data_IF_998570987274
#
_entry.id   IF_998570987274
#
_cell.length_a   1.000
_cell.length_b   1.000
_cell.length_c   1.000
_cell.angle_alpha   90.00
_cell.angle_beta   90.00
_cell.angle_gamma   90.00
#
_symmetry.space_group_name_H-M   'P 1'
#
loop_
_entity.id
_entity.type
_entity.pdbx_description
1 polymer ?
2 non-polymer ?
3 non-polymer ?
4 non-polymer ?
5 non-polymer ?
6 non-polymer ?
7 non-polymer ?
8 non-polymer ?
9 non-polymer ?
10 non-polymer ?
11 water ?
#
# COMPACT_ATOMS: atom_id res chain seq x y z
N UNK A 24 20.37 9.02 -15.76
CA UNK A 24 19.22 9.93 -15.53
C UNK A 24 18.92 10.11 -14.05
N UNK A 25 17.74 10.65 -13.77
CA UNK A 25 17.29 10.84 -12.38
C UNK A 25 17.13 9.51 -11.67
N UNK A 26 17.28 9.52 -10.35
CA UNK A 26 17.11 8.32 -9.52
C UNK A 26 15.63 7.98 -9.42
N UNK A 27 15.30 6.69 -9.53
CA UNK A 27 13.91 6.27 -9.36
C UNK A 27 13.60 6.37 -7.85
N UNK A 28 12.49 7.03 -7.49
CA UNK A 28 12.09 7.02 -6.09
C UNK A 28 11.50 5.66 -5.71
N UNK A 29 11.85 5.21 -4.52
CA UNK A 29 11.54 3.86 -4.07
C UNK A 29 10.76 3.95 -2.76
N UNK A 30 9.67 3.19 -2.71
CA UNK A 30 8.93 3.02 -1.48
C UNK A 30 9.36 1.74 -0.79
N UNK A 31 9.85 1.89 0.43
CA UNK A 31 10.26 0.76 1.26
C UNK A 31 9.10 0.55 2.19
N UNK A 32 8.38 -0.55 1.99
CA UNK A 32 7.05 -0.72 2.59
C UNK A 32 7.18 -1.74 3.70
N UNK A 33 7.06 -1.27 4.93
CA UNK A 33 7.03 -2.17 6.07
C UNK A 33 5.82 -3.11 5.99
N UNK A 34 6.10 -4.39 6.15
CA UNK A 34 5.06 -5.41 6.00
C UNK A 34 4.36 -5.71 7.32
N UNK A 35 3.03 -5.82 7.25
CA UNK A 35 2.22 -6.27 8.39
C UNK A 35 2.41 -5.41 9.65
N UNK A 36 2.16 -4.13 9.46
CA UNK A 36 2.26 -3.13 10.49
C UNK A 36 0.85 -2.91 11.05
N UNK A 37 0.49 -3.66 12.10
CA UNK A 37 -0.88 -3.75 12.56
C UNK A 37 -1.14 -3.27 13.99
N UNK A 38 -0.06 -3.00 14.74
CA UNK A 38 -0.19 -2.41 16.06
C UNK A 38 0.37 -1.02 15.96
N UNK A 39 -0.21 -0.09 16.72
CA UNK A 39 0.20 1.30 16.65
C UNK A 39 1.72 1.45 16.87
N UNK A 40 2.25 0.73 17.86
CA UNK A 40 3.69 0.81 18.21
C UNK A 40 4.62 0.38 17.08
N UNK A 41 4.10 -0.42 16.16
CA UNK A 41 4.88 -0.90 15.04
C UNK A 41 5.14 0.16 13.97
N UNK A 42 4.30 1.19 13.90
CA UNK A 42 4.52 2.28 12.96
C UNK A 42 5.92 2.88 13.19
N UNK A 43 6.22 3.27 14.42
CA UNK A 43 7.56 3.82 14.71
C UNK A 43 8.66 2.81 14.49
N UNK A 44 8.39 1.55 14.86
CA UNK A 44 9.39 0.50 14.75
C UNK A 44 9.89 0.39 13.31
N UNK A 45 8.93 0.32 12.39
CA UNK A 45 9.27 0.13 10.97
C UNK A 45 9.84 1.39 10.34
N UNK A 46 9.26 2.55 10.67
CA UNK A 46 9.74 3.80 10.12
C UNK A 46 11.17 4.10 10.60
N UNK A 47 11.43 3.87 11.89
CA UNK A 47 12.76 4.04 12.45
C UNK A 47 13.85 3.12 11.87
N UNK A 48 13.43 1.97 11.30
CA UNK A 48 14.34 1.07 10.56
C UNK A 48 14.54 1.46 9.07
N UNK A 49 13.83 2.49 8.63
CA UNK A 49 13.99 3.01 7.28
C UNK A 49 12.78 2.96 6.36
N UNK A 50 11.64 2.42 6.80
CA UNK A 50 10.44 2.40 5.94
C UNK A 50 9.88 3.80 5.70
N UNK A 51 9.57 4.15 4.44
CA UNK A 51 8.80 5.40 4.16
C UNK A 51 7.32 5.08 3.87
N UNK A 52 6.97 3.82 4.07
CA UNK A 52 5.61 3.31 3.79
C UNK A 52 5.33 2.13 4.69
N UNK A 53 4.06 1.86 4.96
CA UNK A 53 3.68 0.68 5.72
C UNK A 53 2.48 0.04 5.07
N UNK A 54 2.38 -1.26 5.26
CA UNK A 54 1.25 -2.06 4.85
C UNK A 54 0.57 -2.60 6.12
N UNK A 55 -0.75 -2.52 6.12
CA UNK A 55 -1.56 -2.82 7.30
C UNK A 55 -2.77 -3.65 6.85
N UNK A 56 -3.07 -4.72 7.57
CA UNK A 56 -4.20 -5.60 7.23
C UNK A 56 -5.47 -5.08 7.86
N UNK A 57 -6.58 -5.24 7.15
CA UNK A 57 -7.85 -4.72 7.64
C UNK A 57 -8.85 -5.86 7.55
N UNK A 58 -9.31 -6.31 8.71
CA UNK A 58 -10.35 -7.34 8.76
C UNK A 58 -11.71 -6.63 8.78
N UNK A 59 -12.74 -7.35 8.39
CA UNK A 59 -14.07 -6.78 8.30
C UNK A 59 -15.01 -7.62 9.14
N UNK A 60 -15.96 -6.99 9.80
CA UNK A 60 -17.00 -7.73 10.51
C UNK A 60 -18.07 -8.27 9.56
N UNK A 61 -19.08 -8.94 10.10
CA UNK A 61 -20.15 -9.53 9.27
C UNK A 61 -20.96 -8.50 8.48
N UNK A 62 -20.86 -7.22 8.84
CA UNK A 62 -21.60 -6.14 8.15
C UNK A 62 -20.75 -5.32 7.18
N UNK A 63 -19.54 -5.81 6.93
CA UNK A 63 -18.60 -5.14 6.04
C UNK A 63 -18.02 -3.87 6.65
N UNK A 64 -18.10 -3.74 7.97
CA UNK A 64 -17.41 -2.67 8.65
C UNK A 64 -15.99 -3.10 8.98
N UNK A 65 -14.99 -2.26 8.64
CA UNK A 65 -13.65 -2.61 9.10
C UNK A 65 -13.67 -2.80 10.61
N UNK A 66 -12.97 -3.83 11.08
CA UNK A 66 -13.05 -4.17 12.50
C UNK A 66 -11.68 -4.08 13.18
N UNK A 67 -10.72 -4.89 12.71
CA UNK A 67 -9.37 -4.94 13.31
C UNK A 67 -8.32 -4.79 12.26
N UNK A 68 -7.13 -4.36 12.69
CA UNK A 68 -5.91 -4.50 11.89
C UNK A 68 -5.25 -5.85 12.22
N UNK A 69 -5.85 -6.92 11.77
CA UNK A 69 -5.46 -8.23 12.25
C UNK A 69 -5.17 -9.12 11.06
N UNK A 70 -3.98 -9.72 11.05
CA UNK A 70 -3.62 -10.66 9.99
C UNK A 70 -4.05 -12.08 10.39
N UNK A 71 -3.53 -12.56 11.51
CA UNK A 71 -3.75 -13.95 11.95
C UNK A 71 -2.87 -14.97 11.24
N UNK A 72 -2.92 -16.20 11.74
CA UNK A 72 -2.17 -17.32 11.20
C UNK A 72 -2.90 -17.86 9.96
N UNK A 73 -2.16 -18.28 8.91
CA UNK A 73 -0.71 -18.20 8.76
C UNK A 73 -0.22 -16.84 8.28
N UNK A 74 0.99 -16.48 8.68
CA UNK A 74 1.60 -15.24 8.23
C UNK A 74 3.06 -15.47 7.87
N UNK A 75 3.72 -14.41 7.39
CA UNK A 75 5.12 -14.48 7.01
C UNK A 75 6.03 -15.11 8.07
N UNK A 76 7.03 -15.83 7.58
CA UNK A 76 8.03 -16.49 8.42
C UNK A 76 8.78 -15.47 9.30
N UNK A 77 8.98 -15.83 10.57
CA UNK A 77 9.71 -14.99 11.52
C UNK A 77 8.89 -13.90 12.16
N UNK A 78 7.56 -13.90 11.92
CA UNK A 78 6.69 -12.82 12.41
C UNK A 78 5.61 -13.30 13.36
N UNK A 79 5.33 -12.48 14.37
CA UNK A 79 4.15 -12.62 15.22
C UNK A 79 2.94 -12.19 14.37
N UNK A 80 1.99 -13.10 14.16
CA UNK A 80 0.84 -12.87 13.27
C UNK A 80 -0.37 -12.19 13.94
N UNK A 81 -0.28 -11.95 15.24
CA UNK A 81 -1.47 -11.66 16.04
C UNK A 81 -1.52 -10.31 16.72
N UNK A 82 -0.60 -9.42 16.37
CA UNK A 82 -0.67 -8.05 16.88
C UNK A 82 -1.81 -7.32 16.15
N UNK A 83 -2.66 -6.61 16.89
CA UNK A 83 -3.76 -5.90 16.23
C UNK A 83 -4.33 -4.74 17.03
N UNK A 84 -5.07 -3.88 16.34
CA UNK A 84 -5.83 -2.82 17.00
C UNK A 84 -7.25 -2.87 16.48
N UNK A 85 -8.20 -2.25 17.19
CA UNK A 85 -9.46 -1.84 16.57
C UNK A 85 -9.09 -0.93 15.41
N UNK A 86 -9.72 -1.12 14.27
CA UNK A 86 -9.28 -0.41 13.06
C UNK A 86 -9.22 1.11 13.28
N UNK A 87 -10.26 1.69 13.89
CA UNK A 87 -10.24 3.14 14.12
C UNK A 87 -9.15 3.62 15.06
N UNK A 88 -8.78 2.79 16.03
CA UNK A 88 -7.65 3.11 16.89
C UNK A 88 -6.37 3.21 16.06
N UNK A 89 -6.14 2.21 15.20
CA UNK A 89 -4.94 2.25 14.34
C UNK A 89 -4.93 3.52 13.49
N UNK A 90 -6.10 3.86 12.95
CA UNK A 90 -6.24 5.06 12.10
C UNK A 90 -5.84 6.34 12.85
N UNK A 91 -6.24 6.46 14.11
CA UNK A 91 -5.90 7.64 14.90
C UNK A 91 -4.41 7.63 15.14
N UNK A 92 -3.84 6.44 15.31
CA UNK A 92 -2.38 6.33 15.51
C UNK A 92 -1.61 6.70 14.27
N UNK A 93 -2.08 6.20 13.14
CA UNK A 93 -1.56 6.58 11.83
C UNK A 93 -1.66 8.09 11.57
N UNK A 94 -2.78 8.68 11.96
CA UNK A 94 -2.96 10.12 11.84
C UNK A 94 -1.91 10.88 12.63
N UNK A 95 -1.68 10.48 13.88
CA UNK A 95 -0.62 11.10 14.68
C UNK A 95 0.75 10.99 13.97
N UNK A 96 1.04 9.83 13.38
CA UNK A 96 2.33 9.61 12.75
C UNK A 96 2.49 10.41 11.46
N UNK A 97 1.39 10.95 10.93
CA UNK A 97 1.43 11.57 9.61
C UNK A 97 0.88 13.00 9.57
N UNK A 98 0.73 13.59 10.76
CA UNK A 98 0.19 14.95 10.86
C UNK A 98 1.34 15.84 11.31
N UNK A 99 1.81 16.74 10.43
CA UNK A 99 2.86 17.69 10.81
C UNK A 99 2.50 18.44 12.10
N UNK A 100 3.43 18.50 13.04
CA UNK A 100 3.19 19.21 14.32
C UNK A 100 2.86 18.29 15.48
N UNK A 101 2.43 17.07 15.16
CA UNK A 101 2.14 16.08 16.18
C UNK A 101 3.43 15.60 16.82
N UNK A 102 3.39 15.32 18.12
CA UNK A 102 4.59 14.85 18.83
C UNK A 102 5.17 13.58 18.21
N UNK A 103 4.33 12.81 17.54
CA UNK A 103 4.76 11.55 16.94
C UNK A 103 4.91 11.59 15.41
N UNK A 104 4.84 12.78 14.82
CA UNK A 104 4.95 12.95 13.38
C UNK A 104 6.24 12.36 12.81
N UNK A 105 6.08 11.53 11.77
CA UNK A 105 7.19 10.96 11.04
C UNK A 105 7.11 11.52 9.62
N UNK A 106 7.90 12.57 9.35
CA UNK A 106 7.98 13.17 8.01
C UNK A 106 8.23 12.13 6.90
N UNK A 107 8.93 11.08 7.21
CA UNK A 107 9.30 10.10 6.23
C UNK A 107 8.17 9.17 5.80
N UNK A 108 7.13 9.03 6.61
CA UNK A 108 6.05 8.09 6.31
C UNK A 108 5.06 8.71 5.34
N UNK A 109 5.09 8.28 4.06
CA UNK A 109 4.33 9.01 3.03
C UNK A 109 3.26 8.18 2.29
N UNK A 110 3.24 6.87 2.53
CA UNK A 110 2.29 5.98 1.85
C UNK A 110 1.85 4.85 2.77
N UNK A 111 0.55 4.59 2.77
CA UNK A 111 0.00 3.49 3.53
C UNK A 111 -0.81 2.62 2.58
N UNK A 112 -0.52 1.33 2.61
CA UNK A 112 -1.26 0.34 1.84
C UNK A 112 -2.17 -0.40 2.83
N UNK A 113 -3.48 -0.30 2.63
CA UNK A 113 -4.45 -1.08 3.41
C UNK A 113 -4.74 -2.35 2.64
N UNK A 114 -4.38 -3.47 3.26
CA UNK A 114 -4.59 -4.80 2.71
C UNK A 114 -5.97 -5.22 3.19
N UNK A 115 -6.96 -5.00 2.35
CA UNK A 115 -8.36 -5.21 2.73
C UNK A 115 -8.67 -6.69 2.63
N UNK A 116 -8.85 -7.33 3.78
CA UNK A 116 -9.05 -8.77 3.83
C UNK A 116 -10.53 -9.04 3.59
N UNK A 117 -10.94 -8.90 2.32
CA UNK A 117 -12.36 -8.96 1.98
C UNK A 117 -12.82 -10.41 1.77
N UNK A 118 -11.91 -11.35 2.01
CA UNK A 118 -12.23 -12.78 1.90
C UNK A 118 -13.35 -13.23 2.83
N UNK A 119 -13.57 -12.51 3.93
CA UNK A 119 -14.62 -12.87 4.87
C UNK A 119 -15.98 -12.32 4.44
N UNK A 120 -16.00 -11.54 3.37
CA UNK A 120 -17.24 -10.90 2.94
C UNK A 120 -17.88 -11.59 1.74
N UNK A 121 -19.22 -11.53 1.66
CA UNK A 121 -19.89 -11.92 0.42
C UNK A 121 -19.55 -10.90 -0.65
N UNK A 122 -19.45 -11.36 -1.90
CA UNK A 122 -19.15 -10.47 -3.02
C UNK A 122 -20.05 -9.25 -3.08
N UNK A 123 -21.33 -9.45 -2.77
CA UNK A 123 -22.25 -8.33 -2.81
C UNK A 123 -22.14 -7.36 -1.62
N UNK A 124 -21.15 -7.55 -0.76
CA UNK A 124 -20.84 -6.58 0.30
C UNK A 124 -19.61 -5.71 -0.01
N UNK A 125 -19.06 -5.85 -1.22
CA UNK A 125 -17.81 -5.14 -1.57
C UNK A 125 -18.03 -3.63 -1.59
N UNK A 126 -19.11 -3.21 -2.22
CA UNK A 126 -19.48 -1.80 -2.23
C UNK A 126 -19.70 -1.23 -0.83
N UNK A 127 -20.55 -1.91 -0.04
CA UNK A 127 -20.74 -1.53 1.38
C UNK A 127 -19.41 -1.38 2.10
N UNK A 128 -18.51 -2.34 1.90
CA UNK A 128 -17.20 -2.29 2.58
C UNK A 128 -16.42 -1.01 2.23
N UNK A 129 -16.46 -0.62 0.96
CA UNK A 129 -15.85 0.63 0.53
C UNK A 129 -16.43 1.82 1.26
N UNK A 130 -17.77 1.86 1.40
CA UNK A 130 -18.39 3.00 2.06
C UNK A 130 -17.99 3.08 3.53
N UNK A 131 -18.01 1.94 4.22
CA UNK A 131 -17.64 1.93 5.65
C UNK A 131 -16.17 2.33 5.84
N UNK A 132 -15.30 1.86 4.96
CA UNK A 132 -13.89 2.23 4.99
C UNK A 132 -13.68 3.75 4.85
N UNK A 133 -14.36 4.36 3.87
CA UNK A 133 -14.32 5.80 3.67
C UNK A 133 -14.80 6.58 4.89
N UNK A 134 -15.88 6.10 5.53
CA UNK A 134 -16.38 6.75 6.75
C UNK A 134 -15.34 6.73 7.84
N UNK A 135 -14.71 5.58 8.05
CA UNK A 135 -13.67 5.46 9.10
C UNK A 135 -12.45 6.30 8.76
N UNK A 136 -11.98 6.21 7.52
CA UNK A 136 -10.82 7.03 7.12
C UNK A 136 -11.13 8.51 7.27
N UNK A 137 -12.32 8.94 6.84
CA UNK A 137 -12.67 10.36 6.92
C UNK A 137 -12.69 10.82 8.36
N UNK A 138 -13.35 10.03 9.20
CA UNK A 138 -13.51 10.41 10.60
C UNK A 138 -12.20 10.39 11.38
N UNK A 139 -11.39 9.35 11.20
CA UNK A 139 -10.33 9.06 12.16
C UNK A 139 -8.94 9.29 11.58
N UNK A 140 -8.83 9.26 10.26
CA UNK A 140 -7.54 9.50 9.61
C UNK A 140 -7.47 10.91 9.07
N UNK A 141 -8.44 11.29 8.24
CA UNK A 141 -8.48 12.62 7.66
C UNK A 141 -9.16 13.66 8.55
N UNK A 142 -9.67 13.21 9.71
CA UNK A 142 -10.27 14.07 10.74
C UNK A 142 -11.27 15.07 10.18
N UNK A 143 -12.16 14.59 9.32
CA UNK A 143 -13.17 15.44 8.70
C UNK A 143 -12.61 16.67 8.00
N UNK A 144 -11.39 16.54 7.46
CA UNK A 144 -10.72 17.65 6.79
C UNK A 144 -10.00 18.63 7.71
N UNK A 145 -10.02 18.38 9.01
CA UNK A 145 -9.36 19.27 9.97
C UNK A 145 -7.98 18.75 10.36
N UNK A 146 -6.95 19.22 9.66
CA UNK A 146 -5.57 18.87 10.00
C UNK A 146 -5.39 17.34 10.05
N UNK A 147 -5.82 16.65 8.99
CA UNK A 147 -5.74 15.20 8.96
C UNK A 147 -4.35 14.69 8.61
N UNK A 148 -4.19 13.36 8.61
CA UNK A 148 -2.90 12.75 8.26
C UNK A 148 -2.62 12.95 6.80
N UNK A 149 -1.35 13.10 6.43
CA UNK A 149 -1.02 13.57 5.07
C UNK A 149 -0.60 12.45 4.11
N UNK A 150 -0.46 11.22 4.61
CA UNK A 150 0.06 10.12 3.76
C UNK A 150 -0.91 9.77 2.65
N UNK A 151 -0.36 9.35 1.51
CA UNK A 151 -1.15 8.79 0.43
C UNK A 151 -1.58 7.38 0.83
N UNK A 152 -2.75 6.98 0.34
CA UNK A 152 -3.36 5.73 0.74
C UNK A 152 -3.61 4.84 -0.46
N UNK A 153 -3.21 3.57 -0.37
CA UNK A 153 -3.52 2.62 -1.45
C UNK A 153 -4.52 1.64 -0.86
N UNK A 154 -5.65 1.50 -1.55
CA UNK A 154 -6.63 0.50 -1.17
C UNK A 154 -6.29 -0.75 -1.94
N UNK A 155 -5.75 -1.75 -1.24
CA UNK A 155 -5.33 -2.99 -1.90
C UNK A 155 -6.41 -4.09 -1.74
N UNK A 156 -6.91 -4.57 -2.86
CA UNK A 156 -8.04 -5.50 -2.89
C UNK A 156 -7.56 -6.86 -3.41
N UNK A 157 -7.81 -7.93 -2.64
CA UNK A 157 -7.22 -9.21 -3.05
C UNK A 157 -7.98 -9.95 -4.15
N UNK A 158 -9.23 -9.54 -4.42
CA UNK A 158 -10.11 -10.30 -5.30
C UNK A 158 -10.61 -9.34 -6.36
N UNK A 159 -10.31 -9.63 -7.63
CA UNK A 159 -10.77 -8.78 -8.72
C UNK A 159 -12.27 -8.54 -8.71
N UNK A 160 -13.05 -9.52 -8.27
CA UNK A 160 -14.52 -9.38 -8.25
C UNK A 160 -15.04 -8.39 -7.22
N UNK A 161 -14.14 -7.94 -6.32
CA UNK A 161 -14.50 -6.94 -5.32
C UNK A 161 -14.22 -5.51 -5.77
N UNK A 162 -14.01 -5.30 -7.07
CA UNK A 162 -13.81 -3.95 -7.60
C UNK A 162 -14.88 -2.90 -7.22
N UNK A 163 -16.17 -3.31 -7.01
CA UNK A 163 -17.18 -2.32 -6.59
C UNK A 163 -16.90 -1.62 -5.25
N UNK A 164 -15.97 -2.18 -4.47
CA UNK A 164 -15.47 -1.52 -3.25
C UNK A 164 -14.97 -0.08 -3.54
N UNK A 165 -14.30 0.09 -4.68
CA UNK A 165 -13.74 1.39 -5.05
C UNK A 165 -14.80 2.46 -5.22
N UNK A 166 -15.83 2.15 -6.01
CA UNK A 166 -16.95 3.08 -6.21
C UNK A 166 -17.66 3.42 -4.89
N UNK A 167 -17.83 2.41 -4.03
CA UNK A 167 -18.43 2.63 -2.69
C UNK A 167 -17.66 3.64 -1.87
N UNK A 168 -16.34 3.49 -1.86
CA UNK A 168 -15.45 4.36 -1.13
C UNK A 168 -15.52 5.80 -1.66
N UNK A 169 -15.39 5.92 -2.85
CA UNK A 169 -15.54 7.20 -3.52
C UNK A 169 -16.92 7.80 -3.23
N UNK A 170 -17.91 7.11 -3.51
CA UNK A 170 -19.27 7.68 -3.36
C UNK A 170 -19.50 8.12 -1.93
N UNK A 171 -18.93 7.39 -0.96
CA UNK A 171 -19.09 7.80 0.44
C UNK A 171 -18.35 9.11 0.75
N UNK A 172 -17.11 9.23 0.28
CA UNK A 172 -16.39 10.51 0.47
C UNK A 172 -17.16 11.66 -0.14
N UNK A 173 -17.75 11.41 -1.31
CA UNK A 173 -18.47 12.42 -2.04
C UNK A 173 -19.70 12.86 -1.26
N UNK A 174 -20.46 11.89 -0.77
CA UNK A 174 -21.66 12.16 0.05
C UNK A 174 -21.33 12.96 1.33
N UNK A 175 -20.22 12.63 1.95
CA UNK A 175 -19.76 13.34 3.14
C UNK A 175 -19.11 14.70 2.86
N UNK A 176 -18.97 15.05 1.59
CA UNK A 176 -18.52 16.38 1.23
C UNK A 176 -17.01 16.53 1.15
N UNK A 177 -16.30 15.42 0.95
CA UNK A 177 -14.82 15.43 0.79
C UNK A 177 -14.33 14.65 -0.45
N UNK A 178 -14.94 14.92 -1.62
CA UNK A 178 -14.54 14.15 -2.81
C UNK A 178 -13.07 14.35 -3.17
N UNK A 179 -12.51 15.49 -2.80
CA UNK A 179 -11.10 15.84 -3.06
C UNK A 179 -10.07 14.92 -2.37
N UNK A 180 -10.50 14.22 -1.31
CA UNK A 180 -9.61 13.29 -0.65
C UNK A 180 -9.21 12.10 -1.54
N UNK A 181 -10.01 11.82 -2.58
CA UNK A 181 -9.64 10.81 -3.58
C UNK A 181 -8.30 11.10 -4.26
N UNK A 182 -7.89 12.37 -4.27
CA UNK A 182 -6.57 12.74 -4.82
C UNK A 182 -5.44 12.03 -4.05
N UNK A 183 -5.71 11.69 -2.78
CA UNK A 183 -4.74 11.02 -1.93
C UNK A 183 -4.86 9.49 -1.95
N UNK A 184 -5.71 8.97 -2.83
CA UNK A 184 -6.09 7.54 -2.78
C UNK A 184 -5.73 6.82 -4.09
N UNK A 185 -5.12 5.65 -3.95
CA UNK A 185 -4.79 4.83 -5.11
C UNK A 185 -5.26 3.40 -4.92
N UNK A 186 -4.80 2.51 -5.80
CA UNK A 186 -5.42 1.20 -5.98
C UNK A 186 -4.42 0.11 -6.23
N UNK A 187 -4.75 -1.08 -5.77
CA UNK A 187 -3.94 -2.28 -5.98
C UNK A 187 -4.87 -3.50 -6.00
N UNK A 188 -4.64 -4.40 -6.94
CA UNK A 188 -5.25 -5.73 -6.89
C UNK A 188 -4.15 -6.73 -6.59
N UNK A 189 -4.19 -7.34 -5.41
CA UNK A 189 -3.03 -8.07 -4.88
C UNK A 189 -3.01 -9.57 -5.11
N UNK A 190 -4.00 -10.08 -5.86
CA UNK A 190 -4.16 -11.52 -6.00
C UNK A 190 -3.30 -12.24 -7.03
N UNK A 191 -2.25 -11.57 -7.54
CA UNK A 191 -1.39 -12.14 -8.61
C UNK A 191 -2.16 -12.63 -9.85
N UNK A 192 -3.28 -11.97 -10.12
CA UNK A 192 -4.05 -12.26 -11.33
C UNK A 192 -3.26 -11.93 -12.60
N UNK A 193 -3.64 -12.56 -13.69
CA UNK A 193 -3.11 -12.19 -14.99
C UNK A 193 -3.27 -10.66 -15.18
N UNK A 194 -2.20 -10.01 -15.65
CA UNK A 194 -2.15 -8.55 -15.79
C UNK A 194 -3.28 -8.03 -16.70
N UNK A 195 -3.54 -8.73 -17.79
CA UNK A 195 -4.68 -8.40 -18.68
C UNK A 195 -6.00 -8.43 -17.94
N UNK A 196 -6.19 -9.44 -17.07
CA UNK A 196 -7.39 -9.54 -16.23
C UNK A 196 -7.49 -8.37 -15.25
N UNK A 197 -6.36 -7.99 -14.66
CA UNK A 197 -6.33 -6.84 -13.77
C UNK A 197 -6.79 -5.59 -14.53
N UNK A 198 -6.23 -5.39 -15.72
CA UNK A 198 -6.61 -4.21 -16.52
C UNK A 198 -8.09 -4.15 -16.80
N UNK A 199 -8.68 -5.29 -17.14
CA UNK A 199 -10.11 -5.37 -17.37
C UNK A 199 -10.90 -5.00 -16.12
N UNK A 200 -10.36 -5.38 -14.94
CA UNK A 200 -11.04 -5.06 -13.67
C UNK A 200 -11.12 -3.57 -13.47
N UNK A 201 -10.02 -2.88 -13.75
CA UNK A 201 -9.95 -1.42 -13.66
C UNK A 201 -10.86 -0.76 -14.67
N UNK A 202 -10.92 -1.34 -15.88
CA UNK A 202 -11.82 -0.86 -16.94
C UNK A 202 -13.29 -0.91 -16.47
N UNK A 203 -13.67 -2.01 -15.85
CA UNK A 203 -15.02 -2.14 -15.28
C UNK A 203 -15.30 -1.19 -14.16
N UNK A 204 -14.30 -0.94 -13.35
CA UNK A 204 -14.41 0.00 -12.24
C UNK A 204 -14.35 1.45 -12.72
N UNK A 205 -13.96 1.67 -13.98
CA UNK A 205 -13.80 3.02 -14.52
C UNK A 205 -12.64 3.80 -13.89
N UNK A 206 -11.60 3.07 -13.50
CA UNK A 206 -10.39 3.65 -12.89
C UNK A 206 -9.36 3.81 -13.96
N UNK A 207 -8.75 5.00 -14.00
CA UNK A 207 -7.83 5.36 -15.07
C UNK A 207 -6.56 6.06 -14.60
N UNK A 208 -6.07 5.69 -13.42
CA UNK A 208 -4.84 6.25 -12.86
C UNK A 208 -4.73 5.89 -11.38
N UNK A 209 -3.61 6.27 -10.77
CA UNK A 209 -3.29 6.00 -9.35
C UNK A 209 -3.22 4.49 -9.12
N UNK A 210 -2.67 3.77 -10.08
CA UNK A 210 -2.63 2.31 -10.03
C UNK A 210 -1.26 1.76 -9.62
N UNK A 211 -1.19 1.07 -8.48
CA UNK A 211 -0.02 0.27 -8.09
C UNK A 211 -0.27 -1.20 -8.42
N UNK A 212 0.75 -1.89 -8.89
CA UNK A 212 0.63 -3.34 -9.15
C UNK A 212 1.59 -4.14 -8.27
N UNK A 213 0.99 -4.88 -7.35
CA UNK A 213 1.68 -5.81 -6.49
C UNK A 213 2.02 -7.07 -7.27
N UNK A 214 3.15 -7.68 -6.90
CA UNK A 214 3.43 -9.03 -7.33
C UNK A 214 4.24 -9.65 -6.21
N UNK A 215 3.97 -10.91 -5.89
CA UNK A 215 4.80 -11.54 -4.87
C UNK A 215 4.29 -12.82 -4.27
N UNK A 216 4.95 -13.20 -3.18
CA UNK A 216 4.66 -14.43 -2.44
C UNK A 216 5.19 -14.22 -1.02
N UNK A 217 4.60 -14.92 -0.08
CA UNK A 217 5.12 -14.93 1.29
C UNK A 217 6.65 -15.11 1.31
N UNK A 218 7.32 -14.54 2.31
CA UNK A 218 8.77 -14.72 2.44
C UNK A 218 9.15 -16.22 2.68
N UNK A 219 8.15 -17.04 3.03
CA UNK A 219 8.35 -18.48 3.29
C UNK A 219 8.56 -19.32 2.03
N UNK A 220 8.31 -18.76 0.84
CA UNK A 220 8.33 -19.56 -0.39
C UNK A 220 9.08 -18.85 -1.49
N UNK A 221 9.70 -19.63 -2.41
CA UNK A 221 10.46 -18.99 -3.49
C UNK A 221 9.58 -18.52 -4.65
N UNK A 222 10.00 -17.47 -5.33
CA UNK A 222 9.25 -16.92 -6.48
C UNK A 222 10.20 -16.31 -7.50
N UNK A 223 9.81 -16.39 -8.77
CA UNK A 223 10.58 -15.81 -9.86
C UNK A 223 10.07 -14.44 -10.23
N UNK A 224 10.67 -13.86 -11.26
CA UNK A 224 10.36 -12.49 -11.61
C UNK A 224 9.46 -12.32 -12.86
N UNK A 225 8.92 -13.40 -13.40
CA UNK A 225 8.19 -13.33 -14.69
C UNK A 225 6.99 -12.37 -14.66
N UNK A 226 6.18 -12.44 -13.62
CA UNK A 226 5.00 -11.55 -13.52
C UNK A 226 5.40 -10.14 -13.14
N UNK A 227 6.39 -9.99 -12.26
CA UNK A 227 6.86 -8.65 -11.95
C UNK A 227 7.48 -8.00 -13.21
N UNK A 228 8.24 -8.77 -14.00
CA UNK A 228 8.75 -8.24 -15.28
C UNK A 228 7.63 -7.80 -16.22
N UNK A 229 6.55 -8.59 -16.28
CA UNK A 229 5.41 -8.26 -17.14
C UNK A 229 4.70 -7.00 -16.63
N UNK A 230 4.60 -6.84 -15.30
CA UNK A 230 3.99 -5.62 -14.73
C UNK A 230 4.84 -4.39 -15.05
N UNK A 231 6.16 -4.52 -14.93
CA UNK A 231 7.08 -3.45 -15.31
C UNK A 231 6.98 -3.13 -16.80
N UNK A 232 6.89 -4.16 -17.63
CA UNK A 232 6.72 -3.97 -19.08
C UNK A 232 5.44 -3.20 -19.38
N UNK A 233 4.36 -3.51 -18.68
CA UNK A 233 3.10 -2.77 -18.85
C UNK A 233 3.26 -1.32 -18.39
N UNK A 234 3.78 -1.13 -17.18
CA UNK A 234 4.02 0.22 -16.63
C UNK A 234 4.81 1.12 -17.61
N UNK A 235 5.86 0.56 -18.22
CA UNK A 235 6.78 1.37 -19.03
C UNK A 235 6.43 1.42 -20.50
N UNK A 236 5.32 0.79 -20.90
CA UNK A 236 4.85 0.85 -22.29
C UNK A 236 4.01 2.11 -22.47
N UNK A 237 3.84 2.53 -23.71
CA UNK A 237 3.17 3.79 -24.00
C UNK A 237 1.72 3.75 -23.54
N UNK A 238 1.03 2.63 -23.75
CA UNK A 238 -0.38 2.56 -23.40
C UNK A 238 -0.70 1.57 -22.27
N UNK A 239 0.25 1.34 -21.37
CA UNK A 239 0.00 0.51 -20.20
C UNK A 239 -0.85 1.24 -19.17
N UNK A 240 -1.33 0.52 -18.18
CA UNK A 240 -2.25 1.08 -17.18
C UNK A 240 -1.65 1.19 -15.78
N UNK A 241 -0.52 0.52 -15.55
CA UNK A 241 0.10 0.50 -14.23
C UNK A 241 0.98 1.72 -14.08
N UNK A 242 0.88 2.39 -12.94
CA UNK A 242 1.76 3.52 -12.65
C UNK A 242 3.00 3.12 -11.88
N UNK A 243 2.81 2.28 -10.86
CA UNK A 243 3.91 1.80 -10.01
C UNK A 243 3.82 0.30 -9.79
N UNK A 244 4.96 -0.33 -9.53
CA UNK A 244 5.05 -1.75 -9.30
C UNK A 244 5.78 -1.98 -7.99
N UNK A 245 5.24 -2.88 -7.18
CA UNK A 245 5.94 -3.28 -5.98
C UNK A 245 5.99 -4.79 -5.83
N UNK A 246 7.08 -5.26 -5.22
CA UNK A 246 7.37 -6.67 -5.06
C UNK A 246 7.37 -6.99 -3.58
N UNK A 247 6.79 -8.14 -3.22
CA UNK A 247 6.63 -8.54 -1.82
C UNK A 247 6.82 -10.07 -1.67
N UNK A 248 7.13 -10.58 -0.48
CA UNK A 248 7.77 -9.82 0.60
C UNK A 248 9.25 -10.18 0.54
N UNK A 249 10.10 -9.16 0.57
CA UNK A 249 11.52 -9.29 0.26
C UNK A 249 12.31 -9.00 1.52
N UNK A 250 13.01 -10.02 2.03
CA UNK A 250 13.77 -9.89 3.27
C UNK A 250 15.26 -10.20 3.08
N UNK A 251 15.68 -10.27 1.88
CA UNK A 251 17.05 -10.66 1.61
C UNK A 251 17.78 -9.68 0.71
N UNK A 252 19.02 -9.49 0.86
CA UNK A 252 19.76 -8.53 0.01
C UNK A 252 19.78 -8.91 -1.46
N UNK A 253 20.03 -10.19 -1.74
CA UNK A 253 20.07 -10.67 -3.14
C UNK A 253 18.74 -10.43 -3.89
N UNK A 254 17.63 -10.82 -3.25
CA UNK A 254 16.28 -10.59 -3.77
C UNK A 254 16.01 -9.08 -4.00
N UNK A 255 16.47 -8.24 -3.07
CA UNK A 255 16.34 -6.77 -3.17
C UNK A 255 17.04 -6.27 -4.43
N UNK A 256 18.28 -6.69 -4.63
CA UNK A 256 19.02 -6.33 -5.84
C UNK A 256 18.30 -6.79 -7.09
N UNK A 257 17.77 -8.00 -7.08
CA UNK A 257 17.02 -8.53 -8.24
C UNK A 257 15.83 -7.66 -8.59
N UNK A 258 15.07 -7.30 -7.57
CA UNK A 258 13.84 -6.52 -7.74
C UNK A 258 14.16 -5.12 -8.24
N UNK A 259 15.21 -4.51 -7.67
CA UNK A 259 15.67 -3.20 -8.11
C UNK A 259 16.20 -3.27 -9.54
N UNK A 260 16.99 -4.30 -9.85
CA UNK A 260 17.45 -4.51 -11.25
C UNK A 260 16.29 -4.62 -12.23
N UNK A 261 15.21 -5.29 -11.79
CA UNK A 261 13.97 -5.42 -12.58
C UNK A 261 13.21 -4.12 -12.72
N UNK A 262 13.50 -3.14 -11.88
CA UNK A 262 12.97 -1.81 -12.10
C UNK A 262 11.71 -1.50 -11.31
N UNK A 263 11.49 -2.24 -10.22
CA UNK A 263 10.32 -2.00 -9.36
C UNK A 263 10.42 -0.65 -8.66
N UNK A 264 9.27 -0.11 -8.25
CA UNK A 264 9.18 1.17 -7.54
C UNK A 264 9.09 0.98 -6.03
N UNK A 265 8.65 -0.20 -5.63
CA UNK A 265 8.35 -0.45 -4.22
C UNK A 265 8.83 -1.81 -3.82
N UNK A 266 9.33 -1.92 -2.60
CA UNK A 266 9.70 -3.22 -2.07
C UNK A 266 9.06 -3.34 -0.70
N UNK A 267 8.23 -4.37 -0.55
CA UNK A 267 7.59 -4.68 0.71
C UNK A 267 8.42 -5.71 1.46
N UNK A 268 8.64 -5.45 2.75
CA UNK A 268 9.65 -6.15 3.54
C UNK A 268 9.32 -6.25 5.03
N UNK A 269 9.77 -7.33 5.65
CA UNK A 269 9.71 -7.44 7.10
C UNK A 269 10.88 -6.70 7.76
N UNK A 270 11.89 -6.37 6.95
CA UNK A 270 13.14 -5.75 7.44
C UNK A 270 13.57 -4.53 6.61
N UNK A 271 12.96 -3.37 6.88
CA UNK A 271 13.27 -2.16 6.11
C UNK A 271 14.76 -1.81 6.11
N UNK A 272 15.48 -2.17 7.17
CA UNK A 272 16.91 -1.87 7.28
C UNK A 272 17.74 -2.65 6.25
N UNK A 273 17.27 -3.83 5.86
CA UNK A 273 17.93 -4.64 4.83
C UNK A 273 17.83 -3.96 3.48
N UNK A 274 16.61 -3.50 3.16
CA UNK A 274 16.38 -2.78 1.91
C UNK A 274 17.22 -1.50 1.86
N UNK A 275 17.24 -0.78 2.99
CA UNK A 275 17.93 0.50 3.12
C UNK A 275 19.42 0.31 2.86
N UNK A 276 19.99 -0.74 3.44
CA UNK A 276 21.40 -1.05 3.24
C UNK A 276 21.77 -1.30 1.79
N UNK A 277 20.90 -2.01 1.07
CA UNK A 277 21.10 -2.25 -0.36
C UNK A 277 21.03 -0.93 -1.15
N UNK A 278 20.05 -0.09 -0.83
CA UNK A 278 19.89 1.15 -1.55
C UNK A 278 21.05 2.09 -1.30
N UNK A 279 21.68 1.93 -0.14
CA UNK A 279 22.86 2.73 0.22
C UNK A 279 24.17 2.21 -0.35
N UNK A 280 24.15 1.05 -1.00
CA UNK A 280 25.33 0.57 -1.74
C UNK A 280 25.65 1.55 -2.87
N UNK A 281 26.94 1.78 -3.10
CA UNK A 281 27.36 2.79 -4.10
C UNK A 281 26.66 2.67 -5.45
N UNK A 282 26.58 1.47 -6.00
CA UNK A 282 25.97 1.28 -7.31
C UNK A 282 24.47 1.64 -7.31
N UNK A 283 23.79 1.34 -6.20
CA UNK A 283 22.34 1.56 -6.14
C UNK A 283 21.99 3.00 -5.79
N UNK A 284 22.88 3.67 -5.06
CA UNK A 284 22.73 5.08 -4.69
C UNK A 284 22.61 5.96 -5.93
N UNK A 285 23.27 5.52 -7.00
CA UNK A 285 23.25 6.24 -8.25
C UNK A 285 21.98 6.11 -9.08
N UNK A 286 21.14 5.14 -8.75
CA UNK A 286 19.99 4.81 -9.61
C UNK A 286 18.68 4.91 -8.87
N UNK A 287 18.77 4.91 -7.53
CA UNK A 287 17.58 4.93 -6.69
C UNK A 287 17.71 5.88 -5.51
N UNK A 288 16.56 6.32 -4.99
CA UNK A 288 16.53 7.14 -3.77
C UNK A 288 15.22 6.86 -3.04
N UNK A 289 15.22 7.09 -1.74
CA UNK A 289 14.01 6.84 -0.93
C UNK A 289 12.98 7.92 -1.19
N UNK A 290 11.78 7.52 -1.61
CA UNK A 290 10.74 8.47 -1.98
C UNK A 290 10.35 9.33 -0.78
N UNK A 291 10.04 10.61 -1.06
CA UNK A 291 9.60 11.57 -0.04
C UNK A 291 8.19 12.05 -0.40
N UNK A 292 7.62 12.93 0.42
CA UNK A 292 6.23 13.38 0.23
C UNK A 292 6.01 14.03 -1.12
N UNK A 293 7.04 14.68 -1.64
CA UNK A 293 6.91 15.37 -2.91
C UNK A 293 7.07 14.47 -4.13
N UNK A 294 7.34 13.19 -3.93
CA UNK A 294 7.21 12.22 -5.02
C UNK A 294 5.78 11.73 -5.10
N UNK A 295 5.09 12.10 -6.18
CA UNK A 295 3.73 11.67 -6.32
C UNK A 295 3.65 10.16 -6.59
N UNK A 296 3.02 9.40 -5.68
CA UNK A 296 3.00 7.95 -5.87
C UNK A 296 2.10 7.49 -7.02
N UNK A 297 1.36 8.39 -7.66
CA UNK A 297 0.47 8.04 -8.76
C UNK A 297 1.11 8.23 -10.15
N UNK A 298 2.34 8.73 -10.18
CA UNK A 298 2.99 9.15 -11.43
C UNK A 298 4.05 8.15 -11.84
N UNK A 299 3.95 7.62 -13.05
CA UNK A 299 4.95 6.71 -13.56
C UNK A 299 6.31 7.43 -13.66
N UNK A 300 7.36 6.80 -13.13
CA UNK A 300 8.69 7.41 -13.18
C UNK A 300 9.30 7.36 -14.59
N UNK A 301 9.97 8.47 -14.98
CA UNK A 301 10.77 8.53 -16.22
C UNK A 301 12.18 9.10 -15.95
N UNK A 302 13.21 8.43 -16.47
CA UNK A 302 14.60 8.90 -16.37
C UNK A 302 14.80 10.36 -16.80
#
# INVERSE_FOLDING_TARGET
>A
MGSSHHHHHHSSGLVPRGSHMLEGNRRPIWIMGHMVNAIGQIDEFVNLGANSIETDVSFDDNANPEYTYHGIPCDCGRNCKKYENFNDFLKGLRSATTPGNSKYQEKLVLVVFDLKTGSLYDNQANDAGKKLAKNLLQHYWNNGNNGGRAYIVLSIPDLNHYPLIKGFKDQLTKDGHPELMDKVGHDFSGNDDIGDVGKAYKKAGITGHIWQSDGITNCLPRGLSRVNAAVANRDSANGFINKVYYWTVDKRSTTRDALDAGVDGIMTNYPDVITDVLNEAAYKKKFRVATYDDNPWVTFKK
#
